data_IF_692394304887
#
_entry.id   IF_692394304887
#
_cell.length_a   1.000
_cell.length_b   1.000
_cell.length_c   1.000
_cell.angle_alpha   90.00
_cell.angle_beta   90.00
_cell.angle_gamma   90.00
#
_symmetry.space_group_name_H-M   'P 1'
#
loop_
_entity.id
_entity.type
_entity.pdbx_description
1 polymer ?
#
# COMPACT_ATOMS: atom_id res chain seq x y z
N UNK A 1 -2.05 5.70 -20.46
CA UNK A 1 -1.84 5.45 -18.70
C UNK A 1 -0.29 5.61 -18.62
N UNK A 2 -0.35 6.45 -17.96
CA UNK A 2 1.33 6.79 -17.74
C UNK A 2 0.71 7.05 -16.07
N UNK A 3 1.48 5.77 -14.96
CA UNK A 3 1.22 6.15 -13.99
C UNK A 3 2.14 7.26 -13.39
N UNK A 4 1.31 7.74 -12.67
CA UNK A 4 1.79 9.22 -12.18
C UNK A 4 2.90 8.42 -10.85
N UNK A 5 3.70 9.91 -10.17
CA UNK A 5 4.60 9.49 -9.23
C UNK A 5 3.99 10.56 -8.29
N UNK A 6 2.73 10.70 -8.72
CA UNK A 6 2.42 12.39 -7.16
C UNK A 6 1.31 11.28 -5.71
N UNK A 7 2.14 12.08 -5.06
CA UNK A 7 1.39 11.25 -3.89
C UNK A 7 0.67 12.43 -2.84
N UNK A 8 0.20 12.28 -1.90
CA UNK A 8 -0.15 12.94 -0.65
C UNK A 8 0.39 12.08 0.72
N UNK A 9 -0.14 12.68 1.57
CA UNK A 9 0.08 12.91 2.77
C UNK A 9 -1.10 13.50 3.20
N UNK A 10 -1.64 12.32 4.23
CA UNK A 10 -3.50 12.82 5.65
C UNK A 10 -2.52 12.05 6.64
N UNK A 11 -3.65 12.04 7.58
CA UNK A 11 -3.60 11.54 8.86
C UNK A 11 -4.85 11.23 9.63
N UNK A 12 -5.20 10.31 10.05
CA UNK A 12 -6.14 9.88 10.60
C UNK A 12 -5.76 8.94 11.78
N UNK A 13 -6.84 8.62 12.74
CA UNK A 13 -6.79 7.65 14.36
C UNK A 13 -7.47 6.51 13.85
N UNK A 14 -6.61 5.48 14.75
CA UNK A 14 -7.08 4.36 14.76
C UNK A 14 -8.05 4.13 15.86
N UNK A 15 -9.26 3.36 16.38
CA UNK A 15 -9.95 3.16 17.35
C UNK A 15 -9.50 3.08 18.66
N UNK A 16 -8.14 3.16 18.84
CA UNK A 16 -7.25 3.23 19.91
C UNK A 16 -7.05 4.93 20.49
N UNK A 17 -7.19 5.78 18.82
CA UNK A 17 -6.70 7.06 19.01
C UNK A 17 -5.20 7.20 18.80
N UNK A 18 -4.62 5.82 18.00
CA UNK A 18 -3.28 6.03 17.50
C UNK A 18 -3.39 6.73 16.29
N UNK A 19 -2.07 7.29 16.08
CA UNK A 19 -1.83 8.52 14.64
C UNK A 19 -1.74 6.84 13.60
N UNK A 20 -2.16 7.41 12.39
CA UNK A 20 -1.97 6.69 11.12
C UNK A 20 -1.67 7.54 10.33
N UNK A 21 -0.48 7.59 9.85
CA UNK A 21 0.27 8.59 8.53
C UNK A 21 -0.26 7.50 7.31
N UNK A 22 -1.06 8.15 6.43
CA UNK A 22 -1.26 7.73 5.23
C UNK A 22 -0.72 8.36 3.90
N UNK A 23 0.06 7.58 3.41
CA UNK A 23 0.55 8.12 1.92
C UNK A 23 -0.20 7.67 0.64
N UNK A 24 -1.09 8.41 0.40
CA UNK A 24 -2.26 7.99 -1.16
C UNK A 24 -0.94 8.60 -1.81
N UNK A 25 -1.42 7.96 -3.20
CA UNK A 25 -0.86 8.10 -4.61
C UNK A 25 -2.66 9.15 -5.23
N UNK A 26 -1.64 9.52 -6.00
CA UNK A 26 -2.66 10.71 -6.80
C UNK A 26 -2.52 10.27 -8.46
N UNK A 27 -3.80 10.75 -9.51
CA UNK A 27 -3.73 11.30 -10.36
C UNK A 27 -3.95 9.54 -11.33
N UNK A 28 -4.85 8.73 -9.94
CA UNK A 28 -5.29 7.56 -10.36
C UNK A 28 -6.28 6.96 -11.28
N UNK A 29 -6.89 8.34 -11.87
CA UNK A 29 -8.32 8.01 -12.30
C UNK A 29 -8.41 7.09 -13.38
N UNK A 30 -7.47 7.36 -14.34
CA UNK A 30 -7.36 6.23 -15.57
C UNK A 30 -7.49 5.22 -15.52
N UNK A 31 -6.51 4.35 -14.39
CA UNK A 31 -6.45 3.02 -14.29
C UNK A 31 -7.75 2.53 -13.54
N UNK A 32 -8.48 3.52 -12.71
CA UNK A 32 -9.89 2.96 -11.96
C UNK A 32 -10.67 2.95 -13.18
N UNK A 33 -11.01 3.81 -14.48
CA UNK A 33 -11.56 4.03 -15.46
C UNK A 33 -11.50 2.76 -16.31
N UNK A 34 -10.32 1.88 -15.92
CA UNK A 34 -9.61 0.81 -17.16
C UNK A 34 -10.40 -0.25 -16.78
N UNK A 35 -11.01 -0.72 -15.42
CA UNK A 35 -11.79 -1.78 -15.15
C UNK A 35 -10.68 -3.14 -15.25
N UNK A 36 -9.62 -2.92 -15.29
CA UNK A 36 -8.89 -4.26 -15.25
C UNK A 36 -8.00 -4.43 -13.80
N UNK A 37 -7.69 -3.73 -13.20
CA UNK A 37 -7.38 -4.20 -11.75
C UNK A 37 -8.60 -3.60 -10.46
N UNK A 38 -9.03 -4.64 -10.56
CA UNK A 38 -10.34 -5.13 -9.60
C UNK A 38 -10.10 -5.72 -8.59
N UNK A 39 -8.94 -6.74 -8.40
CA UNK A 39 -8.49 -6.92 -7.54
C UNK A 39 -7.41 -6.30 -6.07
N UNK A 40 -8.22 -5.88 -4.88
CA UNK A 40 -7.28 -5.53 -3.85
C UNK A 40 -6.05 -6.71 -3.38
N UNK A 41 -4.94 -6.10 -2.81
CA UNK A 41 -4.21 -6.76 -2.12
C UNK A 41 -3.19 -5.88 -1.08
N UNK A 42 -3.39 -6.49 0.02
CA UNK A 42 -3.05 -5.44 1.16
C UNK A 42 -1.97 -6.46 2.33
N UNK A 43 -0.81 -6.03 2.03
CA UNK A 43 0.08 -6.33 2.57
C UNK A 43 0.75 -5.83 3.73
N UNK A 44 0.60 -6.25 4.68
CA UNK A 44 0.24 -6.02 6.37
C UNK A 44 1.46 -6.34 7.01
N UNK A 45 2.67 -5.25 7.81
CA UNK A 45 3.69 -5.99 8.37
C UNK A 45 3.67 -4.92 9.23
N UNK A 46 3.56 -5.91 10.41
CA UNK A 46 3.25 -5.46 12.18
C UNK A 46 4.86 -5.60 12.78
N UNK A 47 5.21 -4.98 13.34
CA UNK A 47 6.12 -3.83 14.16
C UNK A 47 6.15 -4.11 15.78
N UNK A 48 7.04 -3.66 16.31
CA UNK A 48 6.85 -3.38 17.51
C UNK A 48 7.08 -1.48 17.62
N UNK A 49 5.75 -0.92 17.88
CA UNK A 49 6.27 1.00 17.85
C UNK A 49 6.55 1.35 18.88
N UNK A 50 7.02 2.38 18.81
CA UNK A 50 7.53 3.13 19.84
C UNK A 50 6.27 3.42 20.63
N UNK A 51 6.52 4.87 21.45
CA UNK A 51 5.19 5.33 22.09
C UNK A 51 4.12 5.57 21.34
N UNK A 52 4.55 6.14 20.31
CA UNK A 52 2.88 6.54 19.00
C UNK A 52 2.82 5.43 18.48
N UNK A 53 3.42 4.23 18.73
CA UNK A 53 2.95 3.56 17.74
C UNK A 53 3.72 3.71 15.97
N UNK A 54 4.33 4.16 16.04
CA UNK A 54 5.46 4.21 14.99
C UNK A 54 6.48 3.43 14.75
N UNK A 55 7.02 2.75 13.83
CA UNK A 55 8.35 2.21 13.52
C UNK A 55 9.64 3.00 13.96
N UNK A 56 10.56 2.18 14.97
CA UNK A 56 11.91 3.05 14.26
C UNK A 56 12.58 2.90 13.26
N UNK A 57 13.78 3.77 13.28
CA UNK A 57 14.10 4.04 11.83
C UNK A 57 15.02 3.02 11.23
N UNK A 58 15.23 1.80 12.10
CA UNK A 58 16.06 0.61 12.02
C UNK A 58 14.95 -0.16 11.13
N UNK A 59 13.90 -0.79 11.78
CA UNK A 59 12.23 -1.26 11.20
C UNK A 59 12.07 -0.14 9.47
N UNK A 60 11.69 0.90 9.45
CA UNK A 60 11.28 2.00 8.24
C UNK A 60 12.18 1.62 7.62
N UNK A 61 13.63 1.16 7.50
CA UNK A 61 14.37 1.64 6.91
C UNK A 61 14.41 -0.08 5.79
N UNK A 62 14.25 -1.02 6.78
CA UNK A 62 13.53 -2.72 6.21
C UNK A 62 12.68 -2.55 5.41
N UNK A 63 11.50 -1.67 5.77
CA UNK A 63 10.20 -1.32 5.33
C UNK A 63 10.65 -0.95 3.99
N UNK A 64 11.07 0.37 3.61
CA UNK A 64 11.55 0.28 2.73
C UNK A 64 12.20 -0.17 1.57
N UNK A 65 13.47 -0.31 1.77
CA UNK A 65 13.91 -1.76 0.97
C UNK A 65 12.56 -2.89 0.43
N UNK A 66 11.95 -3.80 1.22
CA UNK A 66 10.51 -3.81 0.78
C UNK A 66 9.35 -3.58 -0.45
N UNK A 67 8.92 -2.46 0.28
CA UNK A 67 8.45 -1.49 -0.82
C UNK A 67 9.10 -1.21 -2.11
N UNK A 68 10.22 -0.79 -2.19
CA UNK A 68 10.98 -0.89 -3.16
C UNK A 68 11.27 -1.82 -4.28
N UNK A 69 11.35 -2.73 -3.91
CA UNK A 69 11.70 -4.22 -4.10
C UNK A 69 10.02 -4.87 -4.84
N UNK A 70 9.17 -4.52 -4.29
CA UNK A 70 7.97 -4.77 -4.82
C UNK A 70 7.20 -3.61 -5.79
N UNK A 71 7.20 -2.62 -5.48
CA UNK A 71 6.64 -1.58 -6.38
C UNK A 71 7.63 -1.50 -7.57
N UNK A 72 9.22 -2.05 -7.50
CA UNK A 72 9.77 -1.99 -9.31
C UNK A 72 9.25 -3.12 -9.66
N UNK A 73 8.67 -4.52 -8.84
CA UNK A 73 8.28 -5.67 -9.99
C UNK A 73 7.02 -5.64 -10.12
N UNK A 74 5.87 -4.62 -9.27
CA UNK A 74 4.82 -5.10 -9.64
C UNK A 74 4.33 -3.79 -11.22
N UNK A 75 5.08 -2.79 -10.99
CA UNK A 75 4.47 -1.70 -11.64
C UNK A 75 5.31 -1.61 -13.07
N UNK A 76 6.32 -2.77 -13.20
CA UNK A 76 7.13 -2.38 -14.43
C UNK A 76 6.10 -3.08 -15.59
N UNK A 77 5.01 -3.81 -15.75
CA UNK A 77 4.26 -4.13 -16.32
C UNK A 77 2.98 -3.60 -16.25
N UNK A 78 2.75 -2.74 -15.39
CA UNK A 78 1.17 -2.22 -14.94
C UNK A 78 0.55 -3.74 -14.10
N UNK A 79 1.17 -4.80 -14.01
CA UNK A 79 0.36 -5.64 -12.75
C UNK A 79 -0.06 -5.57 -12.22
N UNK A 80 0.47 -4.80 -11.06
CA UNK A 80 -0.23 -4.28 -10.09
C UNK A 80 0.45 -2.67 -9.70
N UNK A 81 -0.49 -1.90 -8.64
CA UNK A 81 -0.41 -0.34 -8.87
C UNK A 81 -0.01 -0.13 -7.33
N UNK A 82 0.62 0.11 -6.75
CA UNK A 82 0.49 0.77 -5.05
C UNK A 82 -0.15 2.02 -5.30
N UNK A 83 -1.13 1.81 -4.18
CA UNK A 83 -2.23 3.65 -3.98
C UNK A 83 -2.08 3.92 -2.79
N UNK A 84 -1.77 2.99 -2.00
CA UNK A 84 -1.60 3.38 -0.49
C UNK A 84 -0.26 2.94 0.31
N UNK A 85 -0.11 3.41 0.92
CA UNK A 85 0.51 2.80 2.31
C UNK A 85 0.22 3.50 3.81
N UNK A 86 -0.35 2.94 4.51
CA UNK A 86 -1.07 3.27 6.28
C UNK A 86 0.16 2.95 6.73
N UNK A 87 0.80 3.82 8.10
CA UNK A 87 1.70 3.62 9.07
C UNK A 87 0.94 4.25 10.32
N UNK A 88 1.15 3.48 11.49
CA UNK A 88 0.39 3.51 12.46
C UNK A 88 0.25 2.17 13.14
N UNK A 89 -0.48 2.66 14.50
CA UNK A 89 -1.16 1.56 15.02
C UNK A 89 -0.27 0.07 15.28
N UNK A 90 1.34 0.28 15.35
CA UNK A 90 1.88 -0.96 15.41
C UNK A 90 2.15 -2.27 13.78
N UNK A 91 1.95 -1.67 12.83
CA UNK A 91 1.84 -1.84 11.30
C UNK A 91 2.22 -0.89 10.52
N UNK A 92 2.71 -1.78 9.16
CA UNK A 92 2.78 -0.62 7.82
C UNK A 92 1.55 -1.87 6.70
N UNK A 93 0.61 -0.84 5.93
CA UNK A 93 -0.06 -1.68 5.17
C UNK A 93 0.05 -1.11 3.66
N UNK A 94 0.39 -1.96 2.92
CA UNK A 94 0.53 -0.97 1.31
C UNK A 94 -0.52 -2.12 0.92
N UNK A 95 -1.37 -0.80 -0.03
CA UNK A 95 -2.41 -1.35 -0.66
C UNK A 95 -2.04 -1.37 -1.96
N UNK A 96 -2.15 -2.52 -2.70
CA UNK A 96 -1.98 -2.79 -4.29
C UNK A 96 -3.57 -3.04 -5.23
N UNK A 97 -3.59 -2.42 -5.79
CA UNK A 97 -4.44 -2.89 -6.71
C UNK A 97 -4.05 -3.49 -7.26
N UNK A 98 -4.84 -4.88 -8.53
CA UNK A 98 -3.86 -6.00 -9.49
C UNK A 98 -4.80 -6.61 -10.22
N UNK A 99 -4.08 -6.90 -11.26
CA UNK A 99 -5.21 -7.31 -12.71
C UNK A 99 -5.20 -8.62 -12.11
N UNK A 100 -4.71 -9.41 -11.51
CA UNK A 100 -4.57 -10.52 -10.75
C UNK A 100 -4.16 -11.23 -9.45
N UNK A 101 -4.68 -11.64 -8.65
CA UNK A 101 -3.80 -12.09 -7.17
C UNK A 101 -2.81 -13.60 -7.32
N UNK A 102 -3.34 -14.57 -8.34
CA UNK A 102 -2.53 -15.81 -8.84
C UNK A 102 -0.96 -14.79 -9.11
N UNK A 103 -0.76 -13.88 -10.36
CA UNK A 103 0.37 -13.82 -11.14
C UNK A 103 0.94 -12.47 -9.54
N UNK A 104 -0.20 -12.07 -9.17
CA UNK A 104 0.57 -10.89 -8.11
C UNK A 104 1.32 -11.68 -7.57
N UNK A 105 1.45 -13.11 -6.50
CA UNK A 105 1.68 -13.33 -5.92
C UNK A 105 3.06 -14.67 -6.35
N UNK A 106 2.89 -14.65 -7.76
CA UNK A 106 3.74 -15.21 -7.92
C UNK A 106 5.32 -14.40 -8.37
N UNK A 107 4.74 -13.07 -8.68
CA UNK A 107 5.70 -12.02 -8.75
C UNK A 107 6.55 -11.41 -7.37
N UNK A 108 5.46 -11.66 -6.32
CA UNK A 108 5.95 -11.39 -4.96
C UNK A 108 7.20 -12.26 -4.79
N UNK A 109 7.06 -13.43 -4.87
CA UNK A 109 8.23 -14.44 -4.45
C UNK A 109 8.80 -14.13 -5.79
N UNK A 110 8.76 -14.00 -6.49
CA UNK A 110 9.85 -14.07 -7.43
C UNK A 110 10.89 -12.61 -6.95
N UNK A 111 10.44 -11.25 -6.83
CA UNK A 111 11.06 -10.53 -6.25
C UNK A 111 11.87 -10.15 -5.00
N UNK A 112 10.64 -11.40 -4.03
CA UNK A 112 11.69 -11.33 -2.80
C UNK A 112 12.63 -12.29 -2.33
N UNK A 113 12.61 -13.41 -3.70
CA UNK A 113 13.35 -14.69 -3.88
C UNK A 113 14.96 -14.61 -3.38
N UNK A 114 15.42 -13.21 -3.54
CA UNK A 114 16.88 -13.29 -2.75
C UNK A 114 16.73 -12.11 -1.21
N UNK A 115 15.70 -12.29 -0.59
CA UNK A 115 15.74 -11.51 0.60
C UNK A 115 15.52 -12.48 1.66
N UNK A 116 15.78 -12.04 3.03
CA UNK A 116 14.82 -12.90 4.00
C UNK A 116 13.93 -12.78 4.42
N UNK A 117 13.04 -13.87 4.90
CA UNK A 117 11.66 -14.11 5.09
C UNK A 117 11.31 -12.40 5.92
N UNK A 118 10.26 -11.92 5.27
CA UNK A 118 9.41 -10.68 5.47
C UNK A 118 8.31 -11.65 6.79
N UNK A 119 8.25 -11.02 7.82
CA UNK A 119 7.15 -11.02 9.05
C UNK A 119 5.61 -10.15 8.17
N UNK A 120 5.28 -10.66 7.21
CA UNK A 120 4.52 -10.34 6.19
C UNK A 120 2.75 -10.53 6.67
N UNK A 121 1.80 -10.54 6.53
CA UNK A 121 0.21 -11.44 6.27
C UNK A 121 -0.11 -10.40 4.97
N UNK A 122 -1.02 -11.10 3.77
CA UNK A 122 -1.50 -10.67 2.94
C UNK A 122 -2.93 -11.01 2.87
N UNK A 123 -3.90 -9.72 2.83
CA UNK A 123 -5.13 -10.39 2.14
C UNK A 123 -5.46 -9.72 1.14
N UNK A 124 -6.53 -10.47 0.70
CA UNK A 124 -7.25 -9.99 -0.79
C UNK A 124 -8.52 -9.90 -0.80
N UNK A 125 -9.44 -9.12 -1.60
CA UNK A 125 -10.71 -8.76 -2.32
C UNK A 125 -10.51 -8.71 -3.37
N UNK A 126 -12.26 -8.88 -3.94
CA UNK A 126 -12.68 -8.13 -5.14
C UNK A 126 -13.40 -6.82 -5.00
N UNK A 127 -12.32 -5.91 -5.69
CA UNK A 127 -12.95 -4.58 -5.37
C UNK A 127 -12.67 -4.14 -6.43
N UNK A 128 -13.88 -3.99 -7.73
CA UNK A 128 -14.07 -3.70 -8.37
C UNK A 128 -14.22 -1.77 -8.61
N UNK A 129 -14.83 -1.70 -7.64
CA UNK A 129 -15.56 0.12 -7.72
C UNK A 129 -14.28 1.01 -7.43
N UNK A 130 -13.11 0.07 -6.30
CA UNK A 130 -12.29 0.90 -5.78
C UNK A 130 -12.34 1.51 -4.71
N UNK A 131 -13.43 1.13 -3.71
CA UNK A 131 -13.91 1.40 -3.03
C UNK A 131 -12.77 2.06 -1.47
N UNK A 132 -11.67 0.66 -1.22
CA UNK A 132 -10.89 1.68 -0.44
C UNK A 132 -9.50 2.78 -0.86
N UNK A 133 -9.45 2.88 -2.28
CA UNK A 133 -8.69 4.14 -2.42
C UNK A 133 -9.61 5.02 -3.10
N UNK A 134 -10.79 4.93 -2.72
CA UNK A 134 -11.91 6.27 -3.20
C UNK A 134 -11.82 6.59 -1.75
N UNK A 135 -12.05 6.03 -0.35
CA UNK A 135 -12.29 6.32 0.98
C UNK A 135 -11.17 6.78 1.32
N UNK A 136 -10.11 6.49 1.08
CA UNK A 136 -8.42 6.94 1.36
C UNK A 136 -8.13 8.16 0.62
N UNK A 137 -8.74 8.55 -0.81
CA UNK A 137 -9.29 9.63 -1.28
C UNK A 137 -9.40 10.48 -0.61
N UNK A 138 -11.06 10.41 -0.34
CA UNK A 138 -11.76 11.42 0.13
C UNK A 138 -11.28 12.01 1.88
N UNK A 139 -10.33 10.95 2.54
CA UNK A 139 -9.33 11.56 3.53
C UNK A 139 -8.48 12.76 2.98
N UNK A 140 -7.87 13.05 1.92
CA UNK A 140 -6.86 13.92 1.35
C UNK A 140 -7.73 15.64 1.06
N UNK A 141 -9.62 15.02 1.07
CA UNK A 141 -10.18 16.36 0.76
C UNK A 141 -10.29 17.09 2.23
N UNK A 142 -10.50 16.35 3.49
CA UNK A 142 -10.91 17.07 4.92
C UNK A 142 -9.27 17.18 5.33
N UNK A 143 -8.07 16.67 5.31
CA UNK A 143 -6.87 17.76 5.64
C UNK A 143 -6.29 18.65 5.18
N UNK A 144 -7.15 19.02 4.59
CA UNK A 144 -6.87 20.73 3.22
C UNK A 144 -7.20 21.76 3.61
N UNK A 145 -8.49 21.66 4.70
CA UNK A 145 -8.95 22.58 5.68
C UNK A 145 -8.65 23.16 7.00
#
# INVERSE_FOLDING_TARGET
MRLSDNWFTAFSEDEEGRLISIYGRDELSEFMACGKLNERVEITWPYEGDAHAMPTDEVAERMEVFETALRKAMEKDKLAILTAVYTGGNARIWVFYTRTVRVFGERLNEALASHEAYPISIYTELDPEWEEYRDMYEMKQWAAD
#
